data_IF_682069769502
#
_entry.id   IF_682069769502
#
_cell.length_a   1.000
_cell.length_b   1.000
_cell.length_c   1.000
_cell.angle_alpha   90.00
_cell.angle_beta   90.00
_cell.angle_gamma   90.00
#
_symmetry.space_group_name_H-M   'P 1'
#
loop_
_entity.id
_entity.type
_entity.pdbx_description
1 polymer ?
#
# COMPACT_ATOMS: atom_id res chain seq x y z
N UNK A 1 19.05 3.47 8.50
CA UNK A 1 18.36 4.83 7.33
C UNK A 1 17.00 4.45 7.33
N UNK A 2 15.90 5.38 7.40
CA UNK A 2 14.87 5.18 6.95
C UNK A 2 14.80 4.61 5.52
N UNK A 3 13.45 4.76 5.17
CA UNK A 3 13.06 4.51 4.03
C UNK A 3 13.50 5.40 2.22
N UNK A 4 13.70 5.21 1.56
CA UNK A 4 13.88 5.59 0.55
C UNK A 4 12.95 6.50 0.27
N UNK A 5 11.52 6.33 0.03
CA UNK A 5 10.37 6.79 -0.60
C UNK A 5 9.51 7.15 0.95
N UNK A 6 8.53 8.64 0.37
CA UNK A 6 8.10 9.16 1.24
C UNK A 6 6.44 8.71 1.48
N UNK A 7 5.63 8.21 2.13
CA UNK A 7 4.73 7.74 2.07
C UNK A 7 3.53 8.53 2.19
N UNK A 8 2.69 8.95 1.10
CA UNK A 8 1.46 9.62 1.11
C UNK A 8 0.34 9.03 1.13
N UNK A 9 -0.41 9.44 2.26
CA UNK A 9 -1.95 8.65 2.39
C UNK A 9 -2.89 9.60 1.74
N UNK A 10 -3.68 9.36 0.92
CA UNK A 10 -4.94 10.16 -0.02
C UNK A 10 -5.99 9.78 1.06
N UNK A 11 -7.15 10.90 1.05
CA UNK A 11 -8.65 10.74 2.02
C UNK A 11 -8.87 9.62 1.86
N UNK A 12 -9.13 9.27 1.08
CA UNK A 12 -9.78 7.75 0.86
C UNK A 12 -9.20 7.02 1.79
N UNK A 13 -7.43 6.98 1.92
CA UNK A 13 -6.73 5.91 2.38
C UNK A 13 -6.74 6.04 4.08
N UNK A 14 -6.81 7.16 4.31
CA UNK A 14 -7.22 7.85 5.49
C UNK A 14 -8.69 7.55 6.37
N UNK A 15 -9.74 7.29 5.48
CA UNK A 15 -11.06 6.62 6.29
C UNK A 15 -10.41 5.45 6.53
N UNK A 16 -9.78 3.93 5.32
CA UNK A 16 -9.67 2.98 5.37
C UNK A 16 -8.76 2.78 6.76
N UNK A 17 -7.81 3.41 7.08
CA UNK A 17 -7.21 3.68 7.75
C UNK A 17 -7.76 3.21 9.49
N UNK A 18 -8.48 4.29 9.54
CA UNK A 18 -9.20 4.77 10.16
C UNK A 18 -10.14 3.54 11.09
N UNK A 19 -10.69 2.85 9.51
CA UNK A 19 -11.63 1.61 9.90
C UNK A 19 -10.21 0.11 10.35
N UNK A 20 -9.12 0.76 10.29
CA UNK A 20 -8.15 -0.48 10.56
C UNK A 20 -7.75 -0.24 11.56
N UNK A 21 -7.67 0.74 12.49
CA UNK A 21 -7.39 1.48 13.55
C UNK A 21 -8.05 0.24 14.62
N UNK A 22 -9.85 -0.47 14.19
CA UNK A 22 -10.62 -1.31 15.66
C UNK A 22 -9.81 -2.46 15.24
N UNK A 23 -8.65 -3.07 14.34
CA UNK A 23 -8.38 -4.44 14.34
C UNK A 23 -6.97 -4.50 14.66
N UNK A 24 -6.28 -4.93 15.58
CA UNK A 24 -5.31 -4.56 16.16
C UNK A 24 -4.09 -5.44 14.95
N UNK A 25 -4.60 -6.34 14.60
CA UNK A 25 -3.55 -7.76 13.78
C UNK A 25 -3.51 -6.83 12.46
N UNK A 26 -4.70 -6.38 12.27
CA UNK A 26 -4.84 -5.80 10.30
C UNK A 26 -4.30 -4.33 10.54
N UNK A 27 -3.65 -3.57 11.41
CA UNK A 27 -3.16 -2.63 11.82
C UNK A 27 -1.45 -2.56 11.86
N UNK A 28 -1.52 -4.18 12.29
CA UNK A 28 0.03 -4.06 12.57
C UNK A 28 0.83 -4.67 10.87
N UNK A 29 -0.20 -5.56 10.57
CA UNK A 29 -0.07 -6.13 9.08
C UNK A 29 0.34 -4.54 8.07
N UNK A 30 -0.60 -3.35 8.02
CA UNK A 30 -0.69 -2.61 7.53
C UNK A 30 0.60 -1.69 7.50
N UNK A 31 1.03 -1.78 8.80
CA UNK A 31 2.56 -0.70 9.57
C UNK A 31 3.62 -1.19 8.96
N UNK A 32 3.76 -2.52 9.20
CA UNK A 32 5.00 -3.53 8.93
C UNK A 32 4.74 -3.20 7.10
N UNK A 33 3.74 -3.14 6.15
CA UNK A 33 3.66 -3.23 4.47
C UNK A 33 4.25 -2.15 4.47
N UNK A 34 3.56 -1.03 5.12
CA UNK A 34 4.01 0.57 4.30
C UNK A 34 5.63 0.87 4.80
N UNK A 35 6.14 0.12 6.23
CA UNK A 35 7.58 0.13 6.10
C UNK A 35 8.56 -0.13 5.14
N UNK A 36 7.87 -1.33 4.70
CA UNK A 36 8.89 -2.24 3.96
C UNK A 36 8.45 -1.54 2.58
N UNK A 37 7.97 -1.33 1.86
CA UNK A 37 7.35 -0.61 1.04
C UNK A 37 8.01 0.62 0.62
N UNK A 38 8.64 1.51 1.76
CA UNK A 38 9.10 3.04 1.86
C UNK A 38 10.49 2.64 1.18
N UNK A 39 11.07 1.37 1.97
CA UNK A 39 12.21 1.01 1.58
C UNK A 39 12.23 0.58 0.37
N UNK A 40 11.52 -0.23 -0.35
CA UNK A 40 11.84 -0.76 -1.77
C UNK A 40 10.58 -0.90 -2.37
N UNK A 41 9.53 -0.52 -2.94
CA UNK A 41 8.25 -0.62 -3.28
C UNK A 41 8.10 -1.85 -4.46
N UNK A 42 9.30 -1.96 -5.05
CA UNK A 42 9.41 -2.80 -6.10
C UNK A 42 9.68 -4.41 -5.55
N UNK A 43 10.01 -4.75 -4.39
CA UNK A 43 10.58 -6.01 -3.44
C UNK A 43 9.47 -6.87 -3.67
N UNK A 44 9.70 -8.10 -4.14
CA UNK A 44 8.42 -9.16 -4.66
C UNK A 44 8.70 -10.20 -3.53
N UNK A 45 8.72 -9.87 -2.32
CA UNK A 45 8.67 -10.67 -0.76
C UNK A 45 8.04 -9.88 0.01
N UNK A 46 6.91 -9.55 0.47
CA UNK A 46 5.82 -10.43 -0.49
C UNK A 46 5.32 -9.93 -1.41
N UNK A 47 4.92 -10.98 -2.44
CA UNK A 47 4.93 -10.64 -3.73
C UNK A 47 3.62 -8.95 -3.94
N UNK A 48 3.86 -8.76 -5.34
CA UNK A 48 3.15 -7.62 -5.57
C UNK A 48 2.27 -8.45 -6.66
N UNK A 49 1.13 -7.16 -6.77
CA UNK A 49 0.65 -6.90 -8.12
C UNK A 49 0.72 -5.55 -8.85
N UNK A 50 0.78 -6.08 -10.33
CA UNK A 50 0.57 -4.28 -11.11
C UNK A 50 -0.66 -4.44 -11.66
N UNK A 51 -1.35 -3.23 -11.83
CA UNK A 51 -2.62 -3.00 -11.90
C UNK A 51 -2.08 -2.08 -13.60
N UNK A 52 -3.05 -2.60 -14.16
CA UNK A 52 -3.26 -2.73 -15.72
C UNK A 52 -4.20 -1.71 -15.83
N UNK A 53 -3.99 -1.15 -17.65
CA UNK A 53 -5.27 -0.06 -17.86
C UNK A 53 -5.07 1.18 -17.42
N UNK A 54 -6.28 1.59 -16.94
CA UNK A 54 -6.07 2.89 -16.68
C UNK A 54 -5.29 3.29 -15.23
N UNK A 55 -5.07 2.25 -14.58
CA UNK A 55 -4.45 2.27 -13.49
C UNK A 55 -2.62 2.06 -13.15
N UNK A 56 -2.12 3.23 -14.65
CA UNK A 56 -0.92 2.27 -14.65
C UNK A 56 -0.45 2.76 -13.57
N UNK A 57 0.90 1.84 -13.19
CA UNK A 57 1.81 2.58 -12.59
C UNK A 57 1.32 2.07 -10.36
N UNK A 58 -0.21 1.85 -10.33
CA UNK A 58 -0.55 1.01 -9.48
C UNK A 58 -0.03 -0.29 -8.90
N UNK A 59 0.29 -0.08 -7.67
CA UNK A 59 0.81 -2.25 -7.32
C UNK A 59 -0.19 -1.81 -6.44
N UNK A 60 -0.64 -3.64 -6.11
CA UNK A 60 -1.43 -4.06 -5.42
C UNK A 60 -0.53 -5.19 -4.07
N UNK A 61 -0.95 -5.20 -3.48
CA UNK A 61 0.16 -6.07 -1.94
C UNK A 61 -0.54 -6.52 -1.25
N UNK A 62 -1.13 -7.81 -0.94
CA UNK A 62 -1.53 -8.54 0.06
C UNK A 62 -1.90 -8.24 1.24
N UNK A 63 -2.68 -7.55 1.89
CA UNK A 63 -2.61 -7.06 3.50
C UNK A 63 -2.72 -8.43 4.02
N UNK A 64 -3.60 -8.93 3.94
CA UNK A 64 -4.24 -10.55 4.38
C UNK A 64 -4.99 -10.99 3.54
N UNK A 65 -5.68 -11.89 4.02
CA UNK A 65 -6.68 -12.85 3.00
C UNK A 65 -7.68 -12.33 2.30
N UNK A 66 -8.20 -11.24 2.85
CA UNK A 66 -9.06 -10.05 2.81
C UNK A 66 -9.20 -8.28 2.17
N UNK A 67 -8.22 -8.20 2.77
CA UNK A 67 -7.73 -6.70 2.54
C UNK A 67 -6.62 -6.73 1.40
N UNK A 68 -6.11 -5.75 0.90
CA UNK A 68 -5.48 -5.44 -0.24
C UNK A 68 -4.98 -3.85 0.04
N UNK A 69 -3.53 -3.99 0.03
CA UNK A 69 -2.92 -2.30 -0.19
C UNK A 69 -2.83 -2.28 -1.62
N UNK A 70 -3.08 -0.77 -2.16
CA UNK A 70 -3.00 -0.12 -3.07
C UNK A 70 -2.21 0.87 -3.63
N UNK A 71 -1.20 1.09 -4.02
CA UNK A 71 -0.52 2.44 -4.02
C UNK A 71 0.35 2.26 -5.37
N UNK A 72 0.63 3.57 -5.26
CA UNK A 72 1.29 4.55 -7.22
C UNK A 72 2.78 4.82 -6.28
N UNK A 73 3.92 4.74 -7.50
CA UNK A 73 5.17 4.89 -7.08
C UNK A 73 5.47 6.42 -7.69
N UNK A 74 5.59 7.23 -7.43
CA UNK A 74 6.25 8.22 -8.28
C UNK A 74 7.48 8.29 -8.20
N UNK A 75 8.46 7.85 -9.00
CA UNK A 75 10.14 7.79 -9.19
C UNK A 75 10.48 8.71 -9.04
N UNK A 76 10.50 9.49 -9.24
CA UNK A 76 10.89 10.64 -9.91
C UNK A 76 10.95 11.49 -7.88
N UNK A 77 9.85 11.82 -7.66
CA UNK A 77 9.99 12.37 -6.52
C UNK A 77 10.56 11.62 -5.39
N UNK A 78 10.05 10.23 -5.77
CA UNK A 78 10.23 9.19 -4.10
C UNK A 78 9.33 9.45 -3.41
N UNK A 79 8.05 9.39 -4.03
CA UNK A 79 7.10 9.31 -3.02
C UNK A 79 6.14 8.22 -3.52
N UNK A 80 5.61 7.73 -2.53
CA UNK A 80 4.68 6.11 -2.56
C UNK A 80 3.13 7.43 -2.64
N UNK A 81 1.93 6.81 -3.17
CA UNK A 81 0.70 7.78 -2.96
C UNK A 81 0.07 6.00 -2.32
N UNK A 82 -0.45 6.51 -1.34
CA UNK A 82 -1.25 4.94 -0.58
C UNK A 82 -2.80 5.64 -1.28
N UNK A 83 -3.62 4.92 -2.32
CA UNK A 83 -4.86 4.64 -2.47
C UNK A 83 -5.74 3.93 -1.54
N UNK A 84 -5.25 2.90 -1.14
CA UNK A 84 -6.73 2.57 -0.83
C UNK A 84 -5.78 1.01 0.62
N UNK A 85 -6.51 0.92 1.68
CA UNK A 85 -6.13 -0.28 2.44
C UNK A 85 -6.81 -1.00 2.97
N UNK A 86 -7.99 -1.20 2.35
CA UNK A 86 -9.36 -1.54 3.01
C UNK A 86 -10.08 -2.40 1.97
N UNK A 87 -10.36 -2.21 0.87
CA UNK A 87 -11.14 -2.91 0.04
C UNK A 87 -10.32 -4.24 -0.60
N UNK A 88 -10.87 -4.79 -1.15
CA UNK A 88 -10.55 -5.89 -1.80
C UNK A 88 -10.87 -6.01 -3.57
N UNK A 89 -10.04 -5.96 -3.85
CA UNK A 89 -9.94 -5.69 -5.86
C UNK A 89 -9.98 -7.13 -6.14
N UNK A 90 -11.07 -7.12 -7.28
CA UNK A 90 -11.20 -8.41 -8.03
C UNK A 90 -11.21 -7.86 -9.30
N UNK A 91 -10.81 -9.26 -9.90
CA UNK A 91 -9.83 -8.52 -11.41
C UNK A 91 -10.55 -9.87 -12.09
#
# INVERSE_FOLDING_TARGET
MNGNYIIMITKSAQKDKEKIKQYPALKKNVSNLLEFISENPYKNLPPYERLVGNLKQCYLRRINSQHRLVYMVYEEEKIIKIISMWSHYEF
#
